data_IF_037104413548
#
_entry.id   IF_037104413548
#
_cell.length_a   1.000
_cell.length_b   1.000
_cell.length_c   1.000
_cell.angle_alpha   90.00
_cell.angle_beta   90.00
_cell.angle_gamma   90.00
#
_symmetry.space_group_name_H-M   'P 1'
#
loop_
_entity.id
_entity.type
_entity.pdbx_description
1 polymer ?
#
# COMPACT_ATOMS: atom_id res chain seq x y z
N UNK A 1 8.89 52.45 -10.53
CA UNK A 1 8.32 51.76 -11.93
C UNK A 1 8.71 50.28 -12.10
N UNK A 2 9.21 49.51 -11.48
CA UNK A 2 8.89 47.98 -11.49
C UNK A 2 7.23 47.55 -11.51
N UNK A 3 6.76 47.86 -10.19
CA UNK A 3 5.66 47.87 -9.85
C UNK A 3 4.47 48.59 -10.83
N UNK A 4 4.91 49.26 -11.52
CA UNK A 4 4.00 49.83 -12.40
C UNK A 4 3.97 49.07 -13.93
N UNK A 5 5.35 48.78 -14.09
CA UNK A 5 5.35 47.69 -15.22
C UNK A 5 4.87 46.13 -15.06
N UNK A 6 4.80 45.75 -13.66
CA UNK A 6 3.58 44.48 -13.97
C UNK A 6 2.59 44.72 -13.31
N UNK A 7 2.45 46.45 -13.59
CA UNK A 7 0.66 46.67 -13.78
C UNK A 7 0.28 46.18 -14.92
N UNK A 8 1.22 46.91 -15.87
CA UNK A 8 0.57 47.06 -17.74
C UNK A 8 0.82 45.49 -18.46
N UNK A 9 2.24 45.24 -17.98
CA UNK A 9 2.69 43.74 -18.27
C UNK A 9 2.62 43.00 -17.33
N UNK A 10 1.84 42.09 -17.01
CA UNK A 10 1.84 41.12 -15.56
C UNK A 10 2.54 39.84 -15.08
N UNK A 11 2.73 39.96 -16.89
CA UNK A 11 3.42 38.43 -16.73
C UNK A 11 5.12 38.62 -17.44
N UNK A 12 5.34 40.31 -17.13
CA UNK A 12 7.05 39.49 -17.71
C UNK A 12 8.09 39.97 -16.64
N UNK A 13 8.63 38.82 -17.13
CA UNK A 13 9.63 37.93 -16.29
C UNK A 13 10.91 38.69 -16.07
N UNK A 14 11.36 39.20 -16.88
CA UNK A 14 12.30 40.66 -16.48
C UNK A 14 11.74 41.52 -15.52
N UNK A 15 10.92 42.34 -15.48
CA UNK A 15 10.40 42.62 -14.56
C UNK A 15 10.21 42.08 -13.14
N UNK A 16 9.91 40.53 -12.89
CA UNK A 16 9.55 40.14 -11.99
C UNK A 16 11.03 39.78 -11.17
N UNK A 17 11.99 39.48 -11.83
CA UNK A 17 13.35 39.36 -11.37
C UNK A 17 13.79 40.62 -11.23
N UNK A 18 14.06 41.39 -11.29
CA UNK A 18 14.19 42.83 -10.77
C UNK A 18 13.38 43.34 -9.39
N UNK A 19 12.47 42.56 -9.16
CA UNK A 19 11.78 43.21 -8.09
C UNK A 19 12.06 41.94 -7.29
N UNK A 20 12.40 41.00 -7.69
CA UNK A 20 13.00 39.84 -6.25
C UNK A 20 14.35 40.02 -6.01
N UNK A 21 15.06 40.99 -6.66
CA UNK A 21 16.45 41.52 -6.72
C UNK A 21 15.99 42.48 -5.74
N UNK A 22 15.56 43.81 -5.98
CA UNK A 22 15.14 44.93 -5.04
C UNK A 22 14.42 44.47 -3.82
N UNK A 23 13.38 43.74 -3.69
CA UNK A 23 12.69 43.05 -2.59
C UNK A 23 13.74 42.49 -1.60
N UNK A 24 14.56 41.40 -1.92
CA UNK A 24 15.67 40.60 -1.66
C UNK A 24 16.69 41.83 -0.29
N UNK A 25 17.05 42.76 -1.44
CA UNK A 25 18.34 43.83 -0.98
C UNK A 25 17.70 44.26 -0.03
N UNK A 26 16.34 44.54 -0.15
CA UNK A 26 15.59 45.52 1.13
C UNK A 26 15.06 44.75 1.89
N UNK A 27 15.56 43.38 2.20
CA UNK A 27 14.82 42.42 3.43
C UNK A 27 13.27 42.27 3.23
N UNK A 28 12.07 42.85 2.49
CA UNK A 28 11.04 43.15 2.12
C UNK A 28 10.23 42.24 2.13
N UNK A 29 10.92 40.71 2.73
CA UNK A 29 10.35 39.44 1.91
C UNK A 29 8.51 39.15 2.12
N UNK A 30 7.99 39.98 3.15
CA UNK A 30 6.27 40.10 2.62
C UNK A 30 5.94 40.57 1.25
N UNK A 31 6.98 41.80 0.69
CA UNK A 31 6.23 42.27 -0.54
C UNK A 31 6.66 41.04 -1.42
N UNK A 32 7.97 40.65 -1.18
CA UNK A 32 8.11 39.53 -2.44
C UNK A 32 7.56 38.66 -2.15
N UNK A 33 7.05 37.51 -1.46
CA UNK A 33 5.80 36.85 -1.41
C UNK A 33 4.67 37.40 -1.95
N UNK A 34 3.69 38.85 -1.67
CA UNK A 34 2.82 39.50 -2.46
C UNK A 34 3.13 39.82 -3.59
N UNK A 35 4.48 39.41 -4.58
CA UNK A 35 4.81 39.87 -5.90
C UNK A 35 4.51 38.34 -6.86
N UNK A 36 5.09 36.94 -5.64
CA UNK A 36 5.14 35.57 -6.12
C UNK A 36 3.80 35.50 -5.99
N UNK A 37 2.40 35.68 -5.36
CA UNK A 37 0.94 35.32 -5.34
C UNK A 37 0.83 36.37 -6.36
N UNK A 38 0.65 37.29 -6.69
CA UNK A 38 -0.28 38.03 -7.88
C UNK A 38 1.04 37.87 -9.20
N UNK A 39 2.44 37.60 -9.95
CA UNK A 39 2.53 36.26 -10.59
C UNK A 39 2.04 35.51 -11.26
N UNK A 40 1.43 34.26 -9.66
CA UNK A 40 1.25 33.13 -9.80
C UNK A 40 -0.58 33.30 -9.99
N UNK A 41 -1.11 34.31 -9.71
CA UNK A 41 -2.63 34.63 -10.25
C UNK A 41 -2.41 35.05 -11.65
N UNK A 42 -1.51 35.27 -12.18
CA UNK A 42 -1.49 36.19 -13.55
C UNK A 42 -1.00 34.95 -14.65
N UNK A 43 -0.77 34.26 -14.10
CA UNK A 43 -0.15 33.60 -14.95
C UNK A 43 -1.07 32.55 -15.94
N UNK A 44 -1.18 32.72 -17.61
CA UNK A 44 -1.79 31.89 -18.07
C UNK A 44 -2.31 30.05 -17.93
N UNK A 45 -3.54 29.72 -17.43
CA UNK A 45 -3.90 28.60 -17.80
C UNK A 45 -2.84 27.77 -18.01
N UNK A 46 -2.55 27.76 -19.51
CA UNK A 46 -1.45 26.58 -20.21
C UNK A 46 -0.11 26.65 -19.51
N UNK A 47 -0.08 27.50 -18.47
CA UNK A 47 1.65 27.85 -18.33
C UNK A 47 1.80 25.99 -17.19
N UNK A 48 3.02 25.59 -17.59
CA UNK A 48 3.16 24.13 -17.25
C UNK A 48 3.07 24.21 -15.99
N UNK A 49 2.66 22.95 -15.06
CA UNK A 49 2.48 23.27 -13.45
C UNK A 49 3.66 22.79 -12.71
N UNK A 50 4.70 22.78 -13.46
CA UNK A 50 6.19 22.82 -13.27
C UNK A 50 6.86 23.96 -13.04
N UNK A 51 6.23 24.90 -13.48
CA UNK A 51 6.64 26.34 -13.48
C UNK A 51 5.99 27.03 -12.00
N UNK A 52 4.67 26.37 -12.15
CA UNK A 52 3.78 26.80 -10.92
C UNK A 52 4.38 26.56 -9.60
N UNK A 53 4.69 25.03 -9.47
CA UNK A 53 5.20 24.36 -8.43
C UNK A 53 6.63 25.36 -8.11
N UNK A 54 7.40 25.14 -8.93
CA UNK A 54 8.86 26.04 -8.58
C UNK A 54 8.65 27.23 -7.95
N UNK A 55 7.19 28.35 -8.70
CA UNK A 55 7.20 29.65 -7.76
C UNK A 55 6.83 29.47 -5.94
N UNK A 56 5.69 28.36 -6.17
CA UNK A 56 5.52 28.24 -5.19
C UNK A 56 6.35 27.60 -3.86
N UNK A 57 7.53 26.30 -4.38
CA UNK A 57 8.50 26.34 -3.84
C UNK A 57 9.12 27.63 -3.30
N UNK A 58 9.78 28.43 -4.13
CA UNK A 58 10.42 29.70 -3.64
C UNK A 58 9.61 30.32 -2.61
N UNK A 59 8.12 30.71 -2.39
CA UNK A 59 7.50 30.98 -1.75
C UNK A 59 7.42 30.47 -0.54
N UNK A 60 7.01 29.24 -0.22
CA UNK A 60 7.42 28.12 1.22
C UNK A 60 8.64 28.18 1.43
N UNK A 61 9.50 28.20 0.80
CA UNK A 61 11.52 29.18 1.16
C UNK A 61 11.32 30.29 1.74
N UNK A 62 11.02 30.94 1.31
CA UNK A 62 11.11 32.17 1.93
C UNK A 62 10.33 32.93 3.14
N UNK A 63 9.07 31.54 3.16
CA UNK A 63 7.99 31.65 4.61
C UNK A 63 8.80 30.91 5.61
N UNK A 64 9.49 29.89 5.45
CA UNK A 64 10.34 29.38 6.59
C UNK A 64 11.39 29.94 6.71
N UNK A 65 12.25 30.32 5.99
CA UNK A 65 13.39 30.82 6.50
C UNK A 65 14.09 32.29 6.77
N UNK A 66 12.67 33.16 6.05
CA UNK A 66 13.44 34.82 6.12
C UNK A 66 12.33 35.44 6.85
N UNK A 67 11.12 34.66 7.36
CA UNK A 67 9.89 35.17 7.92
C UNK A 67 9.62 34.21 9.46
N UNK A 68 10.00 32.84 9.25
CA UNK A 68 9.78 32.28 10.27
C UNK A 68 8.08 32.51 10.25
N UNK A 69 7.18 32.19 8.94
CA UNK A 69 5.51 32.56 8.96
C UNK A 69 5.41 30.72 8.89
N UNK A 70 5.07 30.03 9.33
CA UNK A 70 4.55 28.62 9.49
C UNK A 70 3.05 28.71 8.70
N UNK A 71 2.07 29.24 8.86
CA UNK A 71 1.11 29.91 8.46
C UNK A 71 1.08 29.68 6.66
N UNK A 72 2.01 30.60 6.60
CA UNK A 72 2.09 31.00 5.21
C UNK A 72 3.00 29.58 4.16
N UNK A 73 3.74 29.28 5.12
CA UNK A 73 4.44 28.25 4.36
C UNK A 73 3.73 26.78 4.15
N UNK A 74 2.68 26.85 5.07
CA UNK A 74 1.62 25.48 4.69
C UNK A 74 0.48 25.68 3.92
N UNK A 75 0.43 27.17 3.53
CA UNK A 75 -0.60 27.21 2.61
C UNK A 75 0.55 27.05 1.02
N UNK A 76 1.27 27.62 0.96
CA UNK A 76 2.25 27.57 -0.13
C UNK A 76 2.47 26.17 -0.29
N UNK A 77 2.69 25.09 0.25
CA UNK A 77 2.91 23.78 0.41
C UNK A 77 1.80 22.91 -0.05
N UNK A 78 0.77 23.26 0.78
CA UNK A 78 -0.69 23.37 0.05
C UNK A 78 -0.77 23.15 -0.73
N UNK A 79 -0.37 24.40 -1.95
CA UNK A 79 -0.50 24.74 -2.96
C UNK A 79 0.54 23.69 -4.08
N UNK A 80 1.41 23.27 -3.53
CA UNK A 80 2.23 22.43 -4.22
C UNK A 80 1.25 20.97 -4.66
N UNK A 81 1.16 20.35 -3.03
CA UNK A 81 -0.13 19.35 -3.40
C UNK A 81 -0.96 19.24 -4.29
N UNK A 82 -1.37 20.19 -4.61
CA UNK A 82 -2.55 20.71 -5.18
C UNK A 82 -2.44 20.59 -6.43
N UNK A 83 -1.35 20.76 -7.29
CA UNK A 83 -0.89 21.46 -8.57
C UNK A 83 -0.18 19.84 -8.90
N UNK A 84 0.82 19.54 -8.35
CA UNK A 84 1.45 17.92 -8.39
C UNK A 84 1.17 17.31 -6.68
N UNK A 85 0.94 16.50 -7.13
CA UNK A 85 0.86 15.60 -5.61
C UNK A 85 1.92 14.65 -5.58
N UNK A 86 2.70 14.45 -6.92
CA UNK A 86 4.12 13.91 -6.91
C UNK A 86 4.81 14.53 -6.91
N UNK A 87 5.07 16.02 -6.55
CA UNK A 87 6.34 16.87 -6.66
C UNK A 87 7.34 16.39 -5.77
N UNK A 88 8.55 16.54 -5.58
CA UNK A 88 9.44 15.87 -4.44
C UNK A 88 9.72 16.81 -3.44
N UNK A 89 9.27 16.62 -1.95
CA UNK A 89 9.99 17.29 -1.05
C UNK A 89 8.96 18.17 -0.24
N UNK A 90 7.83 18.30 -1.08
CA UNK A 90 7.12 19.15 -0.31
C UNK A 90 6.33 18.66 0.88
N UNK A 91 5.95 17.23 0.74
CA UNK A 91 5.51 16.55 1.57
C UNK A 91 6.08 16.11 2.98
N UNK A 92 7.27 16.12 2.71
CA UNK A 92 8.37 15.77 4.20
C UNK A 92 8.15 17.44 5.15
N UNK A 93 8.60 18.42 4.30
CA UNK A 93 8.31 19.84 4.77
C UNK A 93 6.87 20.40 5.59
N UNK A 94 6.24 19.76 4.51
CA UNK A 94 4.45 20.02 4.94
C UNK A 94 3.76 19.47 6.34
N UNK A 95 4.66 17.76 6.62
CA UNK A 95 4.25 17.32 7.20
C UNK A 95 5.15 18.19 8.64
N UNK A 96 6.34 18.43 8.58
CA UNK A 96 7.05 18.99 9.91
C UNK A 96 6.41 20.20 10.67
N UNK A 97 5.92 20.90 9.20
CA UNK A 97 5.59 22.18 9.71
C UNK A 97 3.92 22.31 10.56
N UNK A 98 3.04 20.80 9.96
CA UNK A 98 1.94 20.49 10.99
C UNK A 98 2.08 19.71 12.27
N UNK A 99 2.74 19.33 12.28
CA UNK A 99 3.77 18.61 13.77
C UNK A 99 4.22 20.10 14.38
N UNK A 100 4.73 21.02 13.91
CA UNK A 100 5.17 21.85 14.58
C UNK A 100 3.62 23.06 15.13
N UNK A 101 2.92 22.78 13.97
CA UNK A 101 1.69 23.72 14.04
C UNK A 101 0.61 23.62 15.69
N UNK A 102 1.06 21.99 16.11
CA UNK A 102 0.37 21.52 17.41
C UNK A 102 -0.55 21.04 17.28
N UNK A 103 -1.27 20.87 18.64
CA UNK A 103 -2.23 19.37 18.78
C UNK A 103 -3.30 19.57 17.32
N UNK A 104 -3.78 20.73 16.97
CA UNK A 104 -5.14 21.21 16.25
C UNK A 104 -4.47 20.61 14.69
N UNK A 105 -3.54 20.51 14.38
CA UNK A 105 -2.80 20.07 13.03
C UNK A 105 -2.20 18.92 13.23
N UNK A 106 -2.49 17.91 14.09
CA UNK A 106 -1.83 16.69 13.92
C UNK A 106 -2.18 15.89 13.51
N UNK A 107 -3.74 15.67 13.22
CA UNK A 107 -4.43 15.03 12.29
C UNK A 107 -4.18 14.87 10.80
N UNK A 108 -3.51 16.55 10.51
CA UNK A 108 -3.34 16.60 8.63
C UNK A 108 -1.60 15.83 9.17
N UNK A 109 -0.82 16.48 9.91
CA UNK A 109 0.35 15.75 9.91
C UNK A 109 0.59 13.78 9.79
N UNK A 110 -0.43 13.86 10.49
CA UNK A 110 -0.88 11.85 10.67
C UNK A 110 -0.90 11.83 8.67
N UNK A 111 -1.90 12.59 8.41
CA UNK A 111 -2.42 12.18 7.23
C UNK A 111 -1.06 12.55 5.85
N UNK A 112 -0.18 13.37 6.16
CA UNK A 112 1.16 13.80 4.93
C UNK A 112 2.00 12.58 5.61
N UNK A 113 1.86 12.28 6.57
CA UNK A 113 3.01 10.88 6.46
C UNK A 113 2.10 9.81 6.14
N UNK A 114 0.97 9.31 6.15
CA UNK A 114 0.71 8.49 6.03
C UNK A 114 0.49 8.40 3.56
N UNK A 115 0.31 9.22 3.58
CA UNK A 115 0.32 10.07 2.04
C UNK A 115 1.84 9.29 1.30
N UNK A 116 3.02 9.79 2.59
CA UNK A 116 4.41 9.58 2.19
C UNK A 116 4.52 7.88 2.04
N UNK A 117 4.13 7.36 3.18
CA UNK A 117 4.18 5.88 3.20
C UNK A 117 3.32 5.07 2.28
N UNK A 118 2.20 5.52 1.87
CA UNK A 118 2.10 4.99 0.74
C UNK A 118 2.68 5.22 -0.54
N UNK A 119 3.45 5.88 -1.11
CA UNK A 119 4.53 5.92 -2.05
C UNK A 119 5.87 5.19 -1.39
N UNK A 120 6.33 6.08 -0.48
CA UNK A 120 7.61 5.21 -0.29
C UNK A 120 7.37 4.08 1.47
N UNK A 121 6.94 3.09 1.11
CA UNK A 121 6.57 1.99 2.32
C UNK A 121 7.91 1.87 3.22
N UNK A 122 8.59 2.07 2.95
CA UNK A 122 10.30 1.79 3.35
C UNK A 122 10.91 3.14 3.97
N UNK A 123 10.15 4.38 3.90
CA UNK A 123 10.25 5.60 4.63
C UNK A 123 10.45 5.90 6.10
N UNK A 124 11.31 5.64 6.78
CA UNK A 124 11.90 5.37 8.04
C UNK A 124 11.57 6.65 8.92
N UNK A 125 11.89 7.63 8.43
CA UNK A 125 11.41 8.93 8.88
C UNK A 125 10.26 9.15 9.28
N UNK A 126 9.07 9.24 8.07
CA UNK A 126 7.93 8.83 8.53
C UNK A 126 7.39 8.50 9.39
N UNK A 127 7.64 6.94 9.69
CA UNK A 127 7.21 6.10 10.67
C UNK A 127 7.80 6.78 11.83
N UNK A 128 8.76 7.06 12.23
CA UNK A 128 9.24 7.81 14.06
C UNK A 128 8.52 9.06 13.57
N UNK A 129 8.21 9.99 12.80
CA UNK A 129 7.10 10.79 12.88
C UNK A 129 5.76 10.64 13.75
N UNK A 130 5.39 9.55 12.71
CA UNK A 130 3.90 8.79 13.18
C UNK A 130 4.15 8.25 14.31
N UNK A 131 5.32 7.99 15.05
CA UNK A 131 5.31 7.12 16.19
C UNK A 131 5.11 8.54 17.34
N UNK A 132 6.01 9.71 17.19
CA UNK A 132 6.00 10.79 17.84
C UNK A 132 4.33 11.28 18.12
N UNK A 133 4.03 11.33 16.63
CA UNK A 133 2.35 12.19 17.19
C UNK A 133 1.56 11.15 17.25
N UNK A 134 1.49 9.87 17.53
CA UNK A 134 0.70 9.17 18.15
C UNK A 134 0.77 9.05 19.53
N UNK A 135 2.19 9.05 19.71
CA UNK A 135 2.37 9.17 21.08
C UNK A 135 1.63 10.67 21.71
N UNK A 136 1.85 11.26 21.31
CA UNK A 136 1.44 12.93 21.95
C UNK A 136 0.06 12.85 21.70
N UNK A 137 -0.59 12.54 20.94
CA UNK A 137 -2.16 12.53 20.75
C UNK A 137 -2.42 10.86 21.68
N UNK A 138 -2.00 10.35 22.48
CA UNK A 138 -2.20 9.25 23.06
C UNK A 138 -2.83 7.87 22.56
N UNK A 139 -2.60 7.91 21.16
CA UNK A 139 -3.09 6.83 20.31
C UNK A 139 -2.29 5.85 20.81
N UNK A 140 -2.50 5.04 21.81
CA UNK A 140 -1.39 3.84 22.17
C UNK A 140 -1.11 2.78 21.22
N UNK A 141 -2.74 1.83 20.46
CA UNK A 141 -2.70 1.27 19.88
C UNK A 141 -1.73 1.81 18.69
N UNK A 142 -2.04 2.83 17.85
CA UNK A 142 -1.43 3.25 16.29
C UNK A 142 0.22 3.12 16.73
N UNK A 143 0.48 3.59 17.74
CA UNK A 143 2.14 3.97 18.68
C UNK A 143 2.82 2.57 18.60
N UNK A 144 2.08 1.68 18.91
CA UNK A 144 2.14 0.25 19.06
C UNK A 144 3.09 -0.22 18.12
N UNK A 145 1.36 -0.26 16.51
CA UNK A 145 1.93 -0.97 15.45
C UNK A 145 2.72 -0.12 14.91
N UNK A 146 2.63 1.12 14.90
CA UNK A 146 4.08 1.71 13.88
C UNK A 146 5.74 1.16 14.63
N UNK A 147 5.41 1.43 16.26
CA UNK A 147 7.12 0.27 16.97
C UNK A 147 6.88 -0.70 16.01
N UNK A 148 6.14 -1.35 15.78
CA UNK A 148 6.01 -3.16 15.43
C UNK A 148 7.45 -2.62 13.71
N UNK A 149 6.32 -1.94 12.98
CA UNK A 149 7.14 -1.43 11.59
C UNK A 149 8.64 -0.86 11.68
N UNK A 150 9.17 0.03 12.76
CA UNK A 150 10.39 0.45 13.03
C UNK A 150 10.96 -0.78 13.11
N UNK A 151 10.54 -1.80 14.35
CA UNK A 151 11.48 -2.58 14.71
C UNK A 151 11.61 -4.10 13.46
N UNK A 152 10.58 -3.85 12.38
CA UNK A 152 10.71 -4.63 11.46
C UNK A 152 12.11 -3.90 10.52
N UNK A 153 11.84 -2.97 10.30
CA UNK A 153 12.84 -2.09 9.55
C UNK A 153 14.20 -1.96 10.15
N UNK A 154 14.25 -2.59 11.36
CA UNK A 154 15.86 -2.14 12.19
C UNK A 154 15.86 -0.83 12.04
N UNK A 155 15.04 0.33 12.70
CA UNK A 155 14.92 1.14 12.93
C UNK A 155 14.80 2.14 14.18
N UNK A 156 14.01 0.97 15.10
CA UNK A 156 13.62 1.06 16.32
C UNK A 156 14.34 1.53 16.81
N UNK A 157 14.27 2.77 18.06
CA UNK A 157 15.12 3.08 19.15
C UNK A 157 14.87 1.98 20.42
N UNK A 158 15.74 1.53 21.19
CA UNK A 158 15.62 0.75 22.48
C UNK A 158 14.22 0.79 23.22
N UNK A 159 13.66 1.70 23.43
CA UNK A 159 12.45 2.38 23.84
C UNK A 159 11.22 1.40 23.21
N UNK A 160 11.09 2.35 21.70
CA UNK A 160 10.27 1.83 20.52
C UNK A 160 10.01 0.00 20.59
N UNK A 161 11.56 -0.35 20.76
CA UNK A 161 11.79 -1.86 20.46
C UNK A 161 11.05 -2.67 22.30
N UNK A 162 11.22 -1.92 22.73
CA UNK A 162 10.90 -2.74 24.28
C UNK A 162 9.54 -2.36 24.26
N UNK A 163 8.55 -1.28 23.95
CA UNK A 163 6.84 -1.33 23.85
C UNK A 163 6.60 -1.97 23.05
N UNK A 164 7.20 -2.25 21.61
CA UNK A 164 6.80 -3.64 21.02
C UNK A 164 6.69 -5.18 21.47
N UNK A 165 8.15 -5.53 21.99
CA UNK A 165 8.25 -6.81 22.93
C UNK A 165 7.61 -6.79 23.58
N UNK A 166 7.28 -5.69 24.66
CA UNK A 166 6.29 -6.07 25.74
C UNK A 166 4.69 -6.32 25.47
N UNK A 167 4.18 -5.67 24.53
CA UNK A 167 3.24 -5.70 23.84
C UNK A 167 2.62 -7.21 22.60
N UNK A 168 3.66 -7.54 21.96
CA UNK A 168 3.73 -8.34 20.95
C UNK A 168 2.65 -9.34 21.81
N UNK A 169 1.88 -9.89 20.44
CA UNK A 169 1.24 -11.47 20.50
C UNK A 169 2.29 -12.41 21.09
N UNK A 170 2.00 -12.91 22.01
CA UNK A 170 3.31 -14.30 23.07
C UNK A 170 3.01 -15.00 21.18
N UNK A 171 4.11 -15.15 21.13
CA UNK A 171 4.28 -16.60 20.07
C UNK A 171 3.62 -18.02 19.90
N UNK A 172 3.84 -18.63 21.43
CA UNK A 172 3.26 -19.86 21.73
C UNK A 172 1.86 -19.78 22.39
N UNK A 173 1.10 -18.36 22.24
CA UNK A 173 -0.54 -18.41 22.33
C UNK A 173 -0.95 -18.69 20.97
N UNK A 174 -1.67 -19.47 20.89
CA UNK A 174 -2.91 -20.08 19.93
C UNK A 174 -3.56 -18.75 19.45
N UNK A 175 -3.52 -19.03 17.88
CA UNK A 175 -4.56 -18.33 17.10
C UNK A 175 -5.85 -18.37 17.19
N UNK A 176 -6.30 -16.83 17.94
CA UNK A 176 -7.48 -16.70 17.96
C UNK A 176 -8.38 -17.15 17.21
N UNK A 177 -9.15 -18.03 17.32
CA UNK A 177 -10.14 -18.74 16.37
C UNK A 177 -11.32 -17.88 15.93
N UNK A 178 -11.69 -18.19 14.48
CA UNK A 178 -12.53 -16.91 13.49
C UNK A 178 -14.18 -17.54 14.64
N UNK A 179 -15.21 -16.36 14.72
CA UNK A 179 -16.45 -16.69 14.93
C UNK A 179 -17.46 -16.74 14.10
N UNK A 180 -16.79 -16.31 12.69
CA UNK A 180 -17.78 -16.61 11.35
C UNK A 180 -16.61 -17.35 10.66
N UNK A 181 -17.71 -18.06 9.26
CA UNK A 181 -17.10 -18.04 8.10
C UNK A 181 -16.74 -16.98 7.34
N UNK A 182 -15.82 -16.69 6.30
CA UNK A 182 -15.78 -15.83 5.90
C UNK A 182 -16.45 -16.36 4.32
N UNK A 183 -17.39 -16.65 4.02
CA UNK A 183 -17.85 -17.17 3.26
C UNK A 183 -18.77 -15.87 2.21
N UNK A 184 -19.17 -15.16 3.11
CA UNK A 184 -19.94 -14.27 2.28
C UNK A 184 -19.03 -13.08 1.34
N UNK A 185 -19.28 -12.90 0.23
CA UNK A 185 -19.01 -12.06 -0.85
C UNK A 185 -18.66 -10.61 0.14
N UNK A 186 -19.39 -9.87 0.20
CA UNK A 186 -19.82 -8.74 0.96
C UNK A 186 -18.44 -8.32 2.38
N UNK A 187 -18.62 -9.93 3.09
CA UNK A 187 -17.12 -9.39 3.96
C UNK A 187 -16.13 -9.19 4.06
N UNK A 188 -15.69 -10.17 2.03
CA UNK A 188 -14.43 -10.14 1.74
C UNK A 188 -14.28 -8.50 0.77
N UNK A 189 -15.28 -8.15 0.61
CA UNK A 189 -15.37 -6.83 -0.14
C UNK A 189 -14.95 -5.44 0.72
N UNK A 190 -15.92 -5.54 1.84
CA UNK A 190 -15.64 -4.44 3.03
C UNK A 190 -14.08 -4.31 3.74
N UNK A 191 -13.72 -5.85 3.94
CA UNK A 191 -12.84 -6.06 5.28
C UNK A 191 -11.59 -6.51 4.57
N UNK A 192 -11.08 -7.34 3.37
CA UNK A 192 -10.71 -8.23 3.21
C UNK A 192 -9.84 -7.90 1.99
N UNK A 193 -10.54 -7.28 1.15
CA UNK A 193 -9.83 -6.85 -0.30
C UNK A 193 -9.50 -5.02 -0.49
N UNK A 194 -8.17 -5.37 -0.64
CA UNK A 194 -7.06 -4.34 -1.05
C UNK A 194 -7.82 -2.74 -1.51
N UNK A 195 -7.66 -1.61 -0.85
CA UNK A 195 -7.95 -0.36 -1.54
C UNK A 195 -7.78 -0.23 -3.07
N UNK A 196 -6.74 -1.02 -3.41
CA UNK A 196 -6.38 -0.97 -4.81
C UNK A 196 -7.13 -1.86 -6.08
N UNK A 197 -8.21 -3.11 -5.08
CA UNK A 197 -8.13 -3.95 -5.68
C UNK A 197 -9.51 -3.69 -6.38
N UNK A 198 -10.44 -3.12 -7.55
CA UNK A 198 -11.41 -2.99 -8.28
C UNK A 198 -12.33 -3.63 -8.34
N UNK A 199 -13.82 -3.76 -7.19
CA UNK A 199 -14.69 -4.35 -7.48
C UNK A 199 -15.29 -5.48 -8.87
N UNK A 200 -15.38 -4.46 -9.98
CA UNK A 200 -15.91 -4.95 -11.34
C UNK A 200 -14.68 -5.63 -11.75
N UNK A 201 -13.85 -5.60 -11.68
CA UNK A 201 -12.83 -6.21 -12.37
C UNK A 201 -12.49 -7.64 -11.87
N UNK A 202 -12.61 -8.17 -10.51
CA UNK A 202 -12.46 -9.11 -9.78
C UNK A 202 -14.35 -9.82 -10.16
N UNK A 203 -15.04 -9.09 -10.51
CA UNK A 203 -16.35 -9.69 -11.25
C UNK A 203 -15.96 -10.37 -12.62
N UNK A 204 -15.78 -9.46 -13.50
CA UNK A 204 -15.43 -10.06 -14.82
C UNK A 204 -14.10 -11.02 -14.70
N UNK A 205 -13.21 -10.81 -13.98
CA UNK A 205 -11.99 -11.74 -13.98
C UNK A 205 -13.38 -13.23 -13.43
N UNK A 206 -14.05 -13.03 -12.53
CA UNK A 206 -14.56 -14.47 -11.96
C UNK A 206 -15.02 -15.07 -13.10
N UNK A 207 -16.05 -14.21 -13.91
CA UNK A 207 -17.25 -14.73 -15.16
C UNK A 207 -16.58 -15.55 -16.48
N UNK A 208 -15.19 -14.70 -16.69
CA UNK A 208 -14.19 -14.74 -17.98
C UNK A 208 -12.89 -16.21 -17.29
N UNK A 209 -12.82 -16.31 -16.03
CA UNK A 209 -11.65 -17.35 -15.98
C UNK A 209 -12.28 -18.47 -15.84
N UNK A 210 -13.44 -19.41 -15.82
CA UNK A 210 -13.66 -20.47 -16.53
C UNK A 210 -13.27 -20.83 -18.07
N UNK A 211 -13.25 -19.68 -18.65
CA UNK A 211 -12.82 -20.12 -20.08
C UNK A 211 -11.16 -20.37 -20.57
N UNK A 212 -10.88 -19.74 -19.31
CA UNK A 212 -8.87 -19.53 -19.74
C UNK A 212 -8.53 -20.71 -18.80
N UNK A 213 -9.30 -21.01 -18.07
CA UNK A 213 -9.07 -22.34 -16.83
C UNK A 213 -7.84 -23.61 -17.96
N UNK A 214 -8.67 -23.93 -18.94
CA UNK A 214 -8.28 -25.15 -19.93
C UNK A 214 -6.53 -24.78 -20.05
N UNK A 215 -6.47 -23.78 -20.25
CA UNK A 215 -5.09 -22.87 -20.69
C UNK A 215 -4.12 -23.06 -19.75
N UNK A 216 -4.28 -23.32 -18.71
CA UNK A 216 -3.77 -23.06 -17.04
C UNK A 216 -3.47 -24.43 -16.64
N UNK A 217 -4.12 -25.31 -17.30
CA UNK A 217 -3.93 -26.87 -16.93
C UNK A 217 -2.87 -27.33 -17.08
N UNK A 218 -2.31 -28.25 -15.59
CA UNK A 218 -1.42 -29.19 -15.77
C UNK A 218 -1.49 -30.44 -15.87
N UNK A 219 -1.09 -31.15 -17.32
CA UNK A 219 -0.73 -32.84 -17.14
C UNK A 219 -0.53 -33.16 -16.13
N UNK A 220 -1.41 -34.37 -15.48
CA UNK A 220 -1.44 -35.14 -14.16
C UNK A 220 0.34 -35.09 -14.40
N UNK A 221 0.32 -36.17 -16.04
CA UNK A 221 1.96 -36.75 -15.56
C UNK A 221 2.88 -35.55 -15.61
N UNK A 222 3.01 -34.30 -15.90
CA UNK A 222 4.09 -33.50 -15.61
C UNK A 222 4.29 -33.53 -14.07
N UNK A 223 3.73 -33.73 -13.17
CA UNK A 223 3.31 -34.00 -11.93
C UNK A 223 4.05 -34.57 -11.22
N UNK A 224 4.03 -35.53 -12.00
CA UNK A 224 4.98 -37.05 -11.56
C UNK A 224 4.16 -37.29 -9.98
N UNK A 225 2.84 -37.01 -9.71
CA UNK A 225 2.48 -37.61 -8.33
C UNK A 225 2.57 -38.78 -7.81
N UNK A 226 2.80 -39.45 -6.80
CA UNK A 226 2.81 -40.43 -5.87
C UNK A 226 2.13 -40.82 -5.28
N UNK A 227 1.10 -41.83 -5.21
CA UNK A 227 0.17 -42.06 -3.87
C UNK A 227 1.18 -41.74 -2.33
N UNK A 228 2.34 -42.32 -2.46
CA UNK A 228 2.80 -42.39 -1.15
C UNK A 228 2.99 -40.80 -0.78
N UNK A 229 3.48 -40.28 -0.92
CA UNK A 229 3.31 -38.57 -0.78
C UNK A 229 2.49 -37.80 -0.17
N UNK A 230 0.96 -38.41 -1.09
CA UNK A 230 -0.18 -37.94 -0.75
C UNK A 230 -0.94 -37.86 0.65
N UNK A 231 -0.97 -36.74 1.27
CA UNK A 231 -1.66 -36.34 2.48
C UNK A 231 -3.26 -36.23 2.12
N UNK A 232 -3.65 -36.62 3.44
CA UNK A 232 -5.18 -37.21 3.84
C UNK A 232 -5.28 -36.18 5.16
N UNK A 233 -5.25 -35.48 5.37
CA UNK A 233 -5.70 -34.28 6.19
C UNK A 233 -6.82 -34.81 7.10
N UNK A 234 -7.88 -35.41 6.48
CA UNK A 234 -8.96 -36.15 7.27
C UNK A 234 -8.58 -37.03 8.12
N UNK A 235 -7.59 -38.28 7.96
CA UNK A 235 -7.06 -38.89 8.52
C UNK A 235 -6.05 -39.00 9.35
N UNK A 236 -5.24 -37.51 9.14
CA UNK A 236 -3.92 -37.49 9.83
C UNK A 236 -4.60 -36.52 11.10
N UNK A 237 -3.59 -37.32 12.51
CA UNK A 237 -3.18 -36.75 13.90
C UNK A 237 -2.55 -35.08 13.69
N UNK A 238 -1.63 -35.01 12.90
CA UNK A 238 -0.56 -34.07 12.94
C UNK A 238 -1.29 -32.88 12.97
N UNK A 239 -0.34 -31.96 13.51
CA UNK A 239 -1.23 -30.56 14.16
C UNK A 239 -1.13 -29.59 12.81
N UNK A 240 -0.76 -30.07 11.48
CA UNK A 240 -0.68 -28.93 10.43
C UNK A 240 -2.55 -29.42 9.97
N UNK A 241 -2.64 -30.51 10.16
CA UNK A 241 -3.88 -31.08 9.78
C UNK A 241 -5.54 -30.56 10.45
N UNK A 242 -5.20 -30.38 11.63
CA UNK A 242 -6.26 -29.56 12.39
C UNK A 242 -6.40 -28.30 11.61
N UNK A 243 -4.90 -27.75 11.59
CA UNK A 243 -4.67 -26.18 11.19
C UNK A 243 -5.85 -25.97 9.96
N UNK A 244 -4.97 -26.52 8.43
CA UNK A 244 -5.99 -27.15 7.22
C UNK A 244 -7.17 -27.24 7.72
N UNK A 245 -8.11 -28.02 8.31
CA UNK A 245 -9.43 -28.20 8.18
C UNK A 245 -9.54 -27.11 9.44
N UNK A 246 -9.44 -26.09 10.14
CA UNK A 246 -9.74 -24.79 10.46
C UNK A 246 -9.80 -23.72 9.39
N UNK A 247 -8.94 -23.79 8.52
CA UNK A 247 -8.68 -22.73 7.53
C UNK A 247 -9.61 -22.93 6.48
N UNK A 248 -9.82 -24.73 6.39
CA UNK A 248 -10.65 -24.65 5.19
C UNK A 248 -11.78 -24.40 5.49
N UNK A 249 -12.49 -24.80 6.39
CA UNK A 249 -13.70 -24.14 6.93
C UNK A 249 -14.23 -22.72 7.31
N UNK A 250 -13.05 -21.85 7.83
CA UNK A 250 -13.27 -20.68 7.59
C UNK A 250 -13.06 -19.94 6.44
N UNK A 251 -12.74 -20.38 5.35
CA UNK A 251 -12.73 -19.82 3.73
C UNK A 251 -14.11 -20.80 3.22
N UNK A 252 -14.39 -22.01 3.23
CA UNK A 252 -14.75 -22.49 2.68
C UNK A 252 -14.62 -23.18 1.35
N UNK A 253 -12.84 -22.89 1.53
CA UNK A 253 -12.30 -23.54 0.62
C UNK A 253 -11.43 -24.65 0.64
N UNK A 254 -11.21 -25.81 -0.54
CA UNK A 254 -10.57 -26.86 -0.17
C UNK A 254 -9.94 -27.23 -1.05
N UNK A 255 -8.52 -27.69 -1.82
CA UNK A 255 -8.45 -28.36 -2.28
C UNK A 255 -8.78 -29.39 -2.80
N UNK A 256 -8.72 -30.49 -4.34
CA UNK A 256 -9.03 -31.70 -4.10
C UNK A 256 -7.84 -33.11 -3.90
N UNK A 257 -6.48 -32.13 -4.37
CA UNK A 257 -5.52 -33.51 -3.25
C UNK A 257 -4.59 -32.94 -3.30
N UNK A 258 -3.96 -33.29 -1.77
CA UNK A 258 -2.52 -32.72 -1.54
C UNK A 258 -1.55 -33.29 -1.31
N UNK A 259 -0.23 -33.08 -1.71
CA UNK A 259 1.15 -34.09 -1.93
C UNK A 259 1.91 -33.59 -1.20
N UNK A 260 3.13 -33.75 -0.49
CA UNK A 260 3.99 -33.61 0.24
C UNK A 260 5.05 -33.71 -0.56
N UNK A 261 5.61 -32.63 -0.81
CA UNK A 261 6.84 -32.31 -2.19
C UNK A 261 7.58 -31.13 -1.73
N UNK A 262 9.05 -31.22 -2.11
CA UNK A 262 10.51 -30.33 -1.94
C UNK A 262 10.02 -29.41 -2.95
N UNK A 263 9.58 -28.30 -2.59
CA UNK A 263 9.53 -27.29 -3.24
C UNK A 263 10.30 -25.90 -2.72
N UNK A 264 10.77 -24.43 -3.73
CA UNK A 264 11.12 -23.23 -3.32
C UNK A 264 10.35 -22.41 -2.78
N UNK A 265 8.89 -23.30 -2.89
CA UNK A 265 7.54 -22.32 -2.56
C UNK A 265 7.14 -23.32 -0.98
N UNK A 266 6.77 -22.80 0.60
CA UNK A 266 6.19 -23.68 1.03
C UNK A 266 4.58 -24.33 0.51
N UNK A 267 4.13 -23.55 0.08
CA UNK A 267 2.58 -24.06 -0.81
C UNK A 267 2.70 -23.75 -1.79
N UNK A 268 2.05 -24.36 -2.94
CA UNK A 268 1.82 -24.36 -4.50
C UNK A 268 0.72 -25.27 -5.01
N UNK A 269 -0.46 -24.61 -5.10
CA UNK A 269 -1.57 -24.76 -5.79
C UNK A 269 -1.82 -25.01 -7.75
N UNK A 270 -1.79 -26.49 -7.68
CA UNK A 270 -2.15 -26.15 -9.79
C UNK A 270 -3.20 -26.49 -9.91
N UNK A 271 -3.65 -26.10 -10.90
CA UNK A 271 -4.55 -26.73 -11.50
C UNK A 271 -4.28 -28.29 -12.66
N UNK A 272 -5.08 -29.02 -12.31
CA UNK A 272 -4.93 -29.79 -13.00
C UNK A 272 -5.97 -30.91 -14.00
N UNK A 273 -5.70 -31.36 -15.03
CA UNK A 273 -6.54 -32.23 -16.20
C UNK A 273 -6.61 -33.28 -15.17
N UNK A 274 -8.33 -33.80 -14.89
CA UNK A 274 -8.83 -35.14 -13.66
C UNK A 274 -9.61 -35.72 -15.20
N UNK A 275 -10.34 -36.86 -14.90
CA UNK A 275 -11.05 -37.73 -15.47
C UNK A 275 -12.13 -37.09 -16.21
N UNK A 276 -12.33 -36.76 -17.31
CA UNK A 276 -13.65 -36.27 -17.86
C UNK A 276 -13.49 -34.84 -18.21
N UNK A 277 -14.17 -34.23 -18.19
CA UNK A 277 -13.95 -32.28 -18.45
C UNK A 277 -13.68 -31.96 -17.06
N UNK A 278 -13.46 -32.38 -15.91
CA UNK A 278 -13.26 -32.30 -14.94
C UNK A 278 -11.37 -31.72 -14.57
N UNK A 279 -11.73 -30.86 -13.25
CA UNK A 279 -10.32 -30.18 -13.09
C UNK A 279 -9.87 -30.07 -11.62
N UNK A 280 -8.73 -30.76 -11.11
CA UNK A 280 -8.44 -31.27 -9.89
C UNK A 280 -7.81 -30.23 -9.45
N UNK A 281 -7.95 -29.11 -8.25
CA UNK A 281 -6.99 -28.61 -7.55
C UNK A 281 -5.88 -28.88 -6.87
N UNK A 282 -4.82 -29.28 -7.30
CA UNK A 282 -3.82 -30.11 -6.39
C UNK A 282 -2.60 -28.87 -5.51
N UNK A 283 -2.53 -28.97 -4.17
CA UNK A 283 -1.69 -28.17 -3.58
C UNK A 283 -0.54 -29.35 -2.76
N UNK A 284 0.69 -28.74 -3.55
CA UNK A 284 1.96 -28.85 -2.96
C UNK A 284 2.48 -28.09 -1.59
N UNK A 285 2.83 -28.99 -0.67
CA UNK A 285 3.34 -28.68 1.12
C UNK A 285 4.35 -29.05 0.68
N UNK A 286 5.71 -28.05 0.52
CA UNK A 286 7.09 -28.03 1.56
C UNK A 286 6.90 -29.11 2.78
N UNK A 287 7.71 -30.36 2.80
CA UNK A 287 7.95 -30.96 4.37
C UNK A 287 8.26 -29.94 5.35
N UNK A 288 9.04 -28.94 5.10
CA UNK A 288 9.17 -27.91 6.03
C UNK A 288 8.37 -27.02 6.94
N UNK A 289 7.06 -26.84 5.85
CA UNK A 289 5.89 -26.29 6.70
C UNK A 289 5.43 -27.16 7.83
N UNK A 290 5.96 -28.33 7.87
CA UNK A 290 4.72 -29.38 8.94
C UNK A 290 5.26 -29.04 10.41
N UNK A 291 6.51 -28.33 10.15
CA UNK A 291 7.15 -28.37 11.45
C UNK A 291 6.67 -27.04 12.04
N UNK A 292 6.05 -26.17 11.61
CA UNK A 292 5.68 -24.49 11.28
C UNK A 292 4.80 -24.75 12.48
N UNK A 293 5.19 -23.28 13.39
CA UNK A 293 3.80 -23.17 14.79
C UNK A 293 2.52 -22.77 13.91
N UNK A 294 1.53 -22.80 14.96
CA UNK A 294 -0.21 -22.68 14.30
C UNK A 294 -0.30 -21.45 13.26
N UNK A 295 0.89 -19.94 14.07
CA UNK A 295 0.77 -18.84 13.16
C UNK A 295 1.37 -19.30 12.09
N UNK A 296 2.04 -19.36 11.57
CA UNK A 296 2.66 -19.90 10.16
C UNK A 296 1.68 -20.87 9.18
N UNK A 297 1.14 -21.56 9.96
CA UNK A 297 0.36 -22.59 9.02
C UNK A 297 -0.87 -22.04 9.07
N UNK A 298 -1.60 -21.14 9.97
CA UNK A 298 -2.69 -20.41 9.61
C UNK A 298 -2.48 -19.63 8.58
N UNK A 299 -1.21 -18.51 8.54
CA UNK A 299 -1.10 -17.58 7.67
C UNK A 299 -0.69 -18.23 6.21
N UNK A 300 0.09 -19.25 5.70
CA UNK A 300 0.42 -19.85 4.97
C UNK A 300 -0.80 -20.81 4.45
N UNK A 301 -1.99 -21.61 5.12
CA UNK A 301 -2.95 -22.13 4.51
C UNK A 301 -3.82 -20.76 4.09
N UNK A 302 -4.21 -19.87 4.62
CA UNK A 302 -4.87 -18.93 4.70
C UNK A 302 -4.74 -18.16 3.28
N UNK A 303 -3.37 -17.54 2.93
CA UNK A 303 -3.07 -16.99 1.84
C UNK A 303 -3.18 -17.99 0.62
N UNK A 304 -2.91 -19.24 0.84
CA UNK A 304 -3.02 -19.96 -0.44
C UNK A 304 -4.52 -20.35 -0.92
N UNK A 305 -5.49 -20.93 0.09
CA UNK A 305 -6.63 -20.91 -0.09
C UNK A 305 -7.88 -19.80 -0.90
N UNK A 306 -7.25 -18.77 -0.01
CA UNK A 306 -7.79 -17.41 -0.16
C UNK A 306 -7.67 -17.05 -1.90
N UNK A 307 -6.62 -17.71 -2.81
CA UNK A 307 -6.42 -17.68 -4.03
C UNK A 307 -7.02 -18.68 -4.87
N UNK A 308 -7.60 -19.03 -4.30
CA UNK A 308 -8.42 -20.68 -4.74
C UNK A 308 -10.33 -19.84 -5.57
N UNK A 309 -10.38 -19.04 -4.31
CA UNK A 309 -11.86 -18.06 -5.03
C UNK A 309 -11.84 -17.90 -6.72
N UNK A 310 -12.65 -17.59 -7.26
CA UNK A 310 -13.17 -17.61 -8.90
C UNK A 310 -12.64 -16.41 -9.16
N UNK A 311 -12.39 -15.46 -8.64
CA UNK A 311 -11.49 -13.60 -9.05
C UNK A 311 -10.25 -13.96 -8.74
N UNK A 312 -9.54 -14.72 -8.39
CA UNK A 312 -8.42 -14.73 -8.28
C UNK A 312 -7.62 -15.97 -8.97
N UNK A 313 -8.66 -17.23 -9.84
CA UNK A 313 -8.04 -18.17 -10.39
C UNK A 313 -7.34 -18.13 -11.37
N UNK A 314 -7.69 -16.72 -11.56
CA UNK A 314 -6.82 -16.39 -13.38
C UNK A 314 -5.08 -16.60 -13.41
N UNK A 315 -4.83 -15.86 -11.64
CA UNK A 315 -3.59 -15.69 -10.98
C UNK A 315 -2.70 -17.18 -11.32
N UNK A 316 -3.45 -18.17 -11.78
CA UNK A 316 -3.49 -19.89 -11.83
C UNK A 316 -3.26 -19.91 -13.02
N UNK A 317 -3.91 -19.24 -14.16
CA UNK A 317 -3.69 -19.36 -15.65
C UNK A 317 -2.69 -18.41 -16.29
N UNK A 318 -2.70 -17.15 -16.06
CA UNK A 318 -1.19 -16.05 -16.36
C UNK A 318 -0.78 -15.68 -15.24
N UNK A 319 0.54 -15.55 -14.84
CA UNK A 319 1.21 -14.60 -14.10
C UNK A 319 1.79 -13.16 -14.88
N UNK A 320 1.37 -13.04 -16.45
CA UNK A 320 1.83 -12.39 -17.00
C UNK A 320 0.76 -10.55 -16.93
N UNK A 321 1.09 -9.85 -16.60
CA UNK A 321 0.60 -8.67 -17.03
C UNK A 321 -0.06 -8.59 -18.64
N UNK A 322 0.49 -9.09 -19.42
CA UNK A 322 0.19 -8.85 -21.01
C UNK A 322 -0.55 -9.65 -21.46
N UNK A 323 -0.99 -11.09 -20.90
CA UNK A 323 -1.75 -12.05 -20.79
C UNK A 323 -3.07 -11.42 -20.83
N UNK A 324 -3.27 -10.94 -19.15
CA UNK A 324 -4.05 -10.48 -18.06
C UNK A 324 -4.45 -9.19 -18.88
N UNK A 325 -4.17 -8.29 -19.44
CA UNK A 325 -4.34 -7.73 -20.32
C UNK A 325 -4.86 -7.82 -21.80
N UNK A 326 -4.32 -8.89 -22.24
CA UNK A 326 -5.27 -9.11 -23.43
C UNK A 326 -7.02 -9.74 -23.14
N UNK A 327 -6.47 -10.34 -22.18
CA UNK A 327 -7.63 -11.10 -21.43
C UNK A 327 -8.85 -10.07 -20.99
N UNK A 328 -8.75 -9.21 -20.13
CA UNK A 328 -9.46 -7.45 -20.24
C UNK A 328 -9.92 -7.21 -21.05
N UNK A 329 -8.86 -6.96 -22.07
CA UNK A 329 -9.39 -6.24 -23.73
C UNK A 329 -10.05 -6.98 -24.89
N UNK A 330 -9.92 -8.17 -24.67
CA UNK A 330 -11.34 -9.26 -24.99
C UNK A 330 -12.74 -9.40 -24.21
N UNK A 331 -12.44 -9.11 -23.01
CA UNK A 331 -13.69 -8.86 -22.50
C UNK A 331 -14.60 -7.54 -22.56
N UNK A 332 -13.87 -6.43 -22.93
CA UNK A 332 -14.55 -5.25 -23.83
C UNK A 332 -14.77 -5.09 -24.71
N UNK A 333 -14.93 -6.30 -25.54
CA UNK A 333 -14.90 -5.97 -27.05
C UNK A 333 -16.09 -6.80 -27.33
N UNK A 334 -16.58 -7.88 -26.68
CA UNK A 334 -17.76 -8.43 -26.40
C UNK A 334 -19.10 -7.71 -25.79
#
# INVERSE_FOLDING_TARGET
EFDLALQDQPTNMMAFEALKELYTAQKSFKKLIRAYRLLLKRLPEDTPKEKRVQLWREVAQIAQEELQDGREAIIALEMISKLDPKADGHEERLAELYASAGPDAYDKAVQVNQRILDRKPLNKEAYKELYRLYTEMGARDKAFCVSGVLTLLKAATNEERRIYDAHKPNPHEGVRRARAKLSDDAIWREHIHHKQQVPVISEMLSIVTPLFVPMALKKREMLKLRAADQLQPQEDSRAYAQVFHYVSDVLEQSPTEIYLRTSKEQLKLYMVEDEGDSRAQVLFMDPGILERNERELVFHFARTLSLMRSEHQVLYVSPTPTVLRALMLACIKL
#
